data_IF_030702528729
#
_entry.id   IF_030702528729
#
_cell.length_a   1.000
_cell.length_b   1.000
_cell.length_c   1.000
_cell.angle_alpha   90.00
_cell.angle_beta   90.00
_cell.angle_gamma   90.00
#
_symmetry.space_group_name_H-M   'P 1'
#
loop_
_entity.id
_entity.type
_entity.pdbx_description
1 polymer ?
#
# COMPACT_ATOMS: atom_id res chain seq x y z
N UNK A 1 -4.10 -22.55 31.81
CA UNK A 1 -4.92 -22.19 30.74
C UNK A 1 -4.16 -21.32 29.57
N UNK A 2 -3.16 -21.57 28.99
CA UNK A 2 -2.84 -20.90 27.96
C UNK A 2 -2.81 -20.41 26.84
N UNK A 3 -3.37 -19.01 26.70
CA UNK A 3 -3.88 -18.44 25.43
C UNK A 3 -2.53 -18.12 24.67
N UNK A 4 -2.27 -19.39 23.55
CA UNK A 4 -1.11 -19.34 22.85
C UNK A 4 -0.86 -18.35 21.78
N UNK A 5 -0.41 -17.53 22.14
CA UNK A 5 -0.19 -16.35 21.33
C UNK A 5 0.70 -16.56 19.71
N UNK A 6 -0.14 -17.00 18.60
CA UNK A 6 -0.25 -17.50 17.18
C UNK A 6 0.27 -16.33 16.68
N UNK A 7 0.36 -14.69 17.04
CA UNK A 7 0.96 -14.07 16.75
C UNK A 7 2.26 -13.41 17.00
N UNK A 8 2.84 -14.04 18.08
CA UNK A 8 4.50 -13.85 18.49
C UNK A 8 5.67 -13.85 17.17
N UNK A 9 5.10 -15.47 16.78
CA UNK A 9 6.06 -15.77 15.06
C UNK A 9 6.07 -14.83 14.24
N UNK A 10 4.99 -14.26 14.11
CA UNK A 10 4.48 -12.98 12.88
C UNK A 10 5.14 -11.64 13.24
N UNK A 11 5.00 -11.24 14.95
CA UNK A 11 5.44 -9.81 15.33
C UNK A 11 6.89 -9.97 15.51
N UNK A 12 7.82 -10.84 15.55
CA UNK A 12 8.85 -11.12 15.57
C UNK A 12 10.30 -11.09 14.40
N UNK A 13 9.26 -10.77 13.30
CA UNK A 13 10.09 -10.26 12.34
C UNK A 13 8.95 -9.24 11.57
N UNK A 14 9.38 -7.75 11.86
CA UNK A 14 9.01 -6.78 10.79
C UNK A 14 9.01 -6.46 9.99
N UNK A 15 10.17 -6.90 9.64
CA UNK A 15 10.59 -7.09 7.84
C UNK A 15 9.40 -7.78 7.34
N UNK A 16 9.18 -8.63 7.25
CA UNK A 16 8.42 -10.24 7.00
C UNK A 16 6.96 -9.73 7.30
N UNK A 17 6.56 -9.37 8.09
CA UNK A 17 5.19 -8.67 8.05
C UNK A 17 4.70 -7.41 7.22
N UNK A 18 5.88 -7.24 6.94
CA UNK A 18 5.44 -5.26 6.00
C UNK A 18 5.56 -5.79 4.69
N UNK A 19 6.66 -7.23 4.04
CA UNK A 19 6.58 -7.75 2.66
C UNK A 19 5.04 -8.61 2.39
N UNK A 20 4.54 -8.89 3.95
CA UNK A 20 3.13 -9.91 4.03
C UNK A 20 1.97 -9.11 4.13
N UNK A 21 2.14 -7.63 4.18
CA UNK A 21 0.91 -6.67 3.93
C UNK A 21 0.78 -6.29 3.06
N UNK A 22 2.57 -5.64 2.63
CA UNK A 22 2.27 -5.22 1.38
C UNK A 22 1.93 -6.10 -0.10
N UNK A 23 2.39 -7.16 0.47
CA UNK A 23 1.79 -8.53 -1.11
C UNK A 23 0.37 -8.67 -0.74
N UNK A 24 -0.03 -8.38 0.16
CA UNK A 24 -1.64 -8.89 0.34
C UNK A 24 -2.56 -7.83 0.10
N UNK A 25 -1.98 -6.47 -0.01
CA UNK A 25 -2.78 -5.71 -0.40
C UNK A 25 -2.33 -5.24 -2.24
N UNK A 26 -1.34 -5.81 -2.76
CA UNK A 26 -1.25 -6.12 -4.15
C UNK A 26 -1.82 -7.14 -4.66
N UNK A 27 -2.13 -8.26 -4.04
CA UNK A 27 -2.97 -9.49 -4.59
C UNK A 27 -4.56 -8.37 -4.18
N UNK A 28 -4.82 -8.15 -3.42
CA UNK A 28 -6.25 -7.87 -3.14
C UNK A 28 -6.62 -7.03 -4.30
N UNK A 29 -5.88 -5.49 -4.28
CA UNK A 29 -5.58 -4.70 -5.16
C UNK A 29 -6.12 -5.26 -6.60
N UNK A 30 -5.56 -6.52 -6.81
CA UNK A 30 -5.05 -6.82 -8.27
C UNK A 30 -6.85 -7.47 -8.61
N UNK A 31 -7.04 -8.44 -8.07
CA UNK A 31 -8.43 -9.26 -7.28
C UNK A 31 -9.47 -8.46 -7.86
N UNK A 32 -9.39 -6.85 -6.47
CA UNK A 32 -10.88 -6.11 -7.19
C UNK A 32 -10.54 -5.23 -8.15
N UNK A 33 -9.76 -5.04 -8.86
CA UNK A 33 -9.75 -4.35 -9.93
C UNK A 33 -9.45 -5.30 -11.42
N UNK A 34 -9.35 -6.11 -11.06
CA UNK A 34 -9.49 -7.44 -12.31
C UNK A 34 -10.76 -7.82 -12.39
N UNK A 35 -11.73 -7.40 -11.80
CA UNK A 35 -13.38 -8.08 -11.52
C UNK A 35 -13.90 -6.99 -12.82
N UNK A 36 -14.79 -7.61 -13.35
CA UNK A 36 -15.65 -6.64 -14.77
C UNK A 36 -16.25 -5.32 -13.92
N UNK A 37 -16.33 -5.45 -12.64
CA UNK A 37 -17.28 -4.17 -12.30
C UNK A 37 -16.43 -2.99 -12.08
N UNK A 38 -15.24 -3.42 -12.43
CA UNK A 38 -13.61 -2.27 -11.82
C UNK A 38 -14.17 -1.11 -13.40
N UNK A 39 -14.45 -2.25 -14.50
CA UNK A 39 -14.25 -1.71 -15.42
C UNK A 39 -15.47 -0.80 -16.30
N UNK A 40 -15.17 0.43 -16.85
CA UNK A 40 -16.29 1.77 -17.39
C UNK A 40 -16.85 0.84 -18.60
N UNK A 41 -16.45 0.08 -19.13
CA UNK A 41 -16.47 -1.34 -20.38
C UNK A 41 -16.89 -2.78 -20.61
N UNK A 42 -16.99 -2.51 -19.53
CA UNK A 42 -17.68 -4.10 -18.42
C UNK A 42 -16.50 -5.36 -18.66
N UNK A 43 -15.58 -5.00 -20.05
CA UNK A 43 -15.07 -5.97 -20.48
C UNK A 43 -13.74 -5.55 -19.09
N UNK A 44 -12.99 -6.91 -19.02
CA UNK A 44 -12.23 -7.08 -18.03
C UNK A 44 -11.05 -6.16 -18.62
N UNK A 45 -10.03 -5.60 -17.82
CA UNK A 45 -8.90 -4.81 -18.11
C UNK A 45 -7.57 -5.63 -18.83
N UNK A 46 -7.68 -7.02 -17.95
CA UNK A 46 -6.22 -7.75 -18.54
C UNK A 46 -5.91 -7.78 -16.81
N UNK A 47 -5.49 -9.00 -16.15
CA UNK A 47 -4.85 -9.75 -15.27
C UNK A 47 -3.15 -8.86 -14.76
N UNK A 48 -2.56 -8.81 -16.10
CA UNK A 48 -1.48 -8.27 -15.80
C UNK A 48 -1.60 -6.58 -15.40
N UNK A 49 -2.31 -6.06 -16.51
CA UNK A 49 -2.58 -4.38 -16.30
C UNK A 49 -3.19 -4.07 -14.94
N UNK A 50 -4.12 -5.06 -14.35
CA UNK A 50 -4.71 -4.64 -12.87
C UNK A 50 -3.67 -4.71 -12.07
N UNK A 51 -2.87 -5.97 -12.33
CA UNK A 51 -1.69 -6.20 -11.11
C UNK A 51 -0.53 -4.64 -11.42
N UNK A 52 -0.27 -4.52 -12.30
CA UNK A 52 0.61 -3.50 -12.55
C UNK A 52 -0.18 -2.03 -11.54
N UNK A 53 -1.23 -1.81 -12.31
CA UNK A 53 -2.19 -0.56 -11.59
C UNK A 53 -2.37 -0.92 -10.03
N UNK A 54 -2.71 -2.22 -9.53
CA UNK A 54 -2.79 -2.31 -7.94
C UNK A 54 -1.14 -1.59 -7.43
N UNK A 55 -0.08 -2.02 -7.74
CA UNK A 55 1.02 -2.58 -6.78
C UNK A 55 1.56 -0.95 -7.16
N UNK A 56 1.33 -0.17 -8.59
CA UNK A 56 1.61 1.48 -8.48
C UNK A 56 1.26 2.30 -7.03
N UNK A 57 -0.33 1.73 -7.37
CA UNK A 57 -1.39 2.41 -6.61
C UNK A 57 -0.56 2.36 -5.48
N UNK A 58 -0.94 1.05 -4.26
CA UNK A 58 0.25 0.49 -3.31
C UNK A 58 1.11 1.14 -2.99
N UNK A 59 2.56 1.93 -3.70
CA UNK A 59 3.42 1.99 -3.84
C UNK A 59 3.81 3.86 -3.70
N UNK A 60 2.10 4.10 -4.17
CA UNK A 60 2.07 5.62 -4.64
C UNK A 60 2.88 6.55 -5.75
N UNK A 61 2.99 5.59 -6.77
CA UNK A 61 3.92 6.28 -8.08
C UNK A 61 3.23 6.40 -9.02
N UNK A 62 2.12 6.68 -9.00
CA UNK A 62 1.07 6.99 -9.93
C UNK A 62 1.28 6.67 -11.57
N UNK A 63 2.29 5.79 -11.74
CA UNK A 63 2.12 4.77 -12.87
C UNK A 63 0.93 3.86 -13.43
N UNK A 64 0.40 4.42 -14.40
CA UNK A 64 -0.71 3.65 -14.86
C UNK A 64 -0.53 2.84 -16.48
N UNK A 65 -0.96 1.62 -16.86
CA UNK A 65 -0.72 0.91 -17.93
C UNK A 65 -2.05 1.29 -18.74
N UNK A 66 -3.16 1.74 -18.53
CA UNK A 66 -3.90 2.67 -19.22
C UNK A 66 -4.74 3.86 -18.92
N UNK A 67 -5.32 4.41 -19.86
CA UNK A 67 -5.95 5.22 -19.38
C UNK A 67 -7.49 5.36 -17.99
N UNK A 68 -6.81 5.63 -17.14
CA UNK A 68 -7.67 5.54 -15.76
C UNK A 68 -9.20 6.37 -15.93
N UNK A 69 -9.31 7.61 -16.21
CA UNK A 69 -10.61 7.96 -15.95
C UNK A 69 -11.73 7.24 -17.31
N UNK A 70 -10.71 6.97 -18.26
CA UNK A 70 -11.88 6.20 -19.40
C UNK A 70 -11.70 4.69 -19.72
N UNK A 71 -10.92 4.28 -18.36
CA UNK A 71 -10.66 2.45 -18.36
C UNK A 71 -11.63 1.93 -17.05
N UNK A 72 -11.56 3.12 -16.12
CA UNK A 72 -11.56 2.24 -14.81
C UNK A 72 -13.23 3.12 -14.80
N UNK A 73 -14.32 1.93 -14.07
CA UNK A 73 -15.71 2.84 -13.34
C UNK A 73 -15.66 3.39 -11.89
N UNK A 74 -16.44 4.23 -11.92
CA UNK A 74 -16.13 4.72 -10.21
C UNK A 74 -15.74 3.64 -8.81
N UNK A 75 -16.45 2.47 -8.86
CA UNK A 75 -16.05 1.64 -8.22
C UNK A 75 -14.49 0.66 -8.33
N UNK A 76 -13.68 1.10 -9.78
CA UNK A 76 -12.45 1.04 -9.81
C UNK A 76 -11.72 2.27 -9.40
N UNK A 77 -12.08 3.31 -9.87
CA UNK A 77 -11.85 5.19 -9.34
C UNK A 77 -11.71 4.63 -8.01
N UNK A 78 -12.71 4.10 -7.26
CA UNK A 78 -12.81 4.18 -5.96
C UNK A 78 -11.58 3.50 -5.06
N UNK A 79 -11.99 1.98 -5.77
CA UNK A 79 -10.21 0.99 -5.35
C UNK A 79 -9.11 1.44 -5.34
N UNK A 80 -8.93 2.27 -6.37
CA UNK A 80 -7.77 2.99 -6.39
C UNK A 80 -7.05 4.02 -5.67
N UNK A 81 -8.37 5.12 -5.29
CA UNK A 81 -8.37 6.31 -4.31
C UNK A 81 -7.73 5.32 -3.03
N UNK A 82 -8.66 4.10 -2.74
CA UNK A 82 -8.35 3.58 -1.39
C UNK A 82 -6.99 2.79 -0.93
N UNK A 83 -6.29 1.98 -2.22
CA UNK A 83 -5.11 2.03 -2.57
C UNK A 83 -4.25 2.74 -2.30
N UNK A 84 -4.27 3.98 -2.97
CA UNK A 84 -3.30 4.89 -2.87
C UNK A 84 -3.52 5.47 -1.27
N UNK A 85 -4.46 5.86 -0.53
CA UNK A 85 -4.31 6.47 0.73
C UNK A 85 -3.61 4.99 1.70
N UNK A 86 -3.88 4.19 1.62
CA UNK A 86 -3.66 2.77 2.30
C UNK A 86 -1.87 3.14 2.36
N UNK A 87 -1.66 3.02 0.94
CA UNK A 87 -0.07 2.49 0.36
C UNK A 87 0.69 4.06 1.30
N UNK A 88 0.03 5.11 0.76
CA UNK A 88 0.89 6.36 1.64
C UNK A 88 0.83 5.99 3.10
N UNK A 89 -0.39 5.97 4.00
CA UNK A 89 0.13 6.08 5.18
C UNK A 89 1.05 4.91 5.75
N UNK A 90 0.86 3.48 4.99
CA UNK A 90 1.79 2.32 5.15
C UNK A 90 3.77 3.18 5.09
N UNK A 91 3.56 3.42 4.04
CA UNK A 91 5.46 4.68 3.97
C UNK A 91 5.59 5.19 4.84
N UNK A 92 4.89 6.32 5.21
CA UNK A 92 4.54 7.86 6.22
C UNK A 92 4.48 6.84 7.63
N UNK A 93 4.24 5.77 8.01
CA UNK A 93 4.28 5.13 9.00
C UNK A 93 5.60 4.12 9.24
N UNK A 94 6.05 3.61 8.16
CA UNK A 94 7.38 2.74 8.04
C UNK A 94 8.48 3.63 8.44
N UNK A 95 8.50 5.21 7.38
CA UNK A 95 9.50 6.32 7.30
C UNK A 95 9.45 6.64 8.83
N UNK A 96 8.50 7.32 9.47
CA UNK A 96 8.55 7.57 11.01
C UNK A 96 9.05 6.22 11.90
N UNK A 97 8.32 5.11 11.91
CA UNK A 97 8.92 3.75 12.66
C UNK A 97 10.73 3.74 12.56
N UNK A 98 11.08 3.70 10.98
CA UNK A 98 12.82 3.84 10.62
C UNK A 98 13.04 5.03 11.59
N UNK A 99 13.10 6.07 11.09
CA UNK A 99 13.64 7.52 11.73
C UNK A 99 13.85 7.69 13.17
N UNK A 100 12.78 6.56 13.86
CA UNK A 100 12.94 6.79 15.71
C UNK A 100 14.22 5.93 16.16
N UNK A 101 13.55 4.65 15.46
CA UNK A 101 14.22 3.53 15.62
C UNK A 101 15.83 3.65 15.30
N UNK A 102 16.23 4.46 14.34
CA UNK A 102 17.58 4.53 14.00
C UNK A 102 18.39 5.80 15.23
N UNK A 103 19.30 5.18 15.93
CA UNK A 103 20.28 5.96 17.18
C UNK A 103 21.45 7.05 16.90
N UNK A 104 20.37 8.48 16.53
CA UNK A 104 21.74 9.43 15.80
C UNK A 104 20.73 10.79 15.59
N UNK A 105 19.54 10.22 15.50
CA UNK A 105 19.20 11.89 15.17
C UNK A 105 17.86 12.53 16.20
N UNK A 106 18.85 13.16 17.27
CA UNK A 106 18.62 13.81 18.16
C UNK A 106 18.53 15.36 17.74
N UNK A 107 17.64 15.47 17.47
CA UNK A 107 16.83 17.26 16.90
C UNK A 107 17.95 18.49 17.73
N UNK A 108 19.12 18.87 17.54
CA UNK A 108 19.89 20.01 17.91
C UNK A 108 18.70 21.27 17.56
N UNK A 109 17.89 21.34 17.68
CA UNK A 109 17.06 22.73 17.77
C UNK A 109 16.99 23.04 19.06
N UNK A 110 18.05 24.01 19.31
CA UNK A 110 18.34 24.61 20.81
C UNK A 110 19.67 25.53 20.53
N UNK A 111 19.51 26.29 19.68
CA UNK A 111 21.26 26.93 19.31
C UNK A 111 20.93 28.29 18.60
N UNK A 112 19.82 28.49 18.41
CA UNK A 112 19.78 30.42 18.19
C UNK A 112 19.48 31.23 18.92
N UNK A 113 20.81 31.79 19.95
CA UNK A 113 20.50 32.73 20.63
C UNK A 113 19.92 34.30 19.86
N UNK A 114 19.09 34.89 20.69
CA UNK A 114 19.01 36.40 19.52
C UNK A 114 19.95 37.29 20.28
#
# INVERSE_FOLDING_TARGET
MEHTRWWEPLLGHPERLFVGTFGALCLAGTLLLALPQSAASGASIGFIDAAFTATSAVCVSGLTVVDTPAVFSGFGQFTLALLIQIGGLGIMTFSTVLLWALPGRRSSWGSYPF
#
